data_IF_874054718735
#
_entry.id   IF_874054718735
#
_cell.length_a   1.000
_cell.length_b   1.000
_cell.length_c   1.000
_cell.angle_alpha   90.00
_cell.angle_beta   90.00
_cell.angle_gamma   90.00
#
_symmetry.space_group_name_H-M   'P 1'
#
loop_
_entity.id
_entity.type
_entity.pdbx_description
1 polymer ?
#
# COMPACT_ATOMS: atom_id res chain seq x y z
N UNK A 1 4.80 10.67 -4.28
CA UNK A 1 5.61 9.96 -5.28
C UNK A 1 5.38 8.23 -5.11
N UNK A 2 4.22 7.80 -6.31
CA UNK A 2 3.73 6.55 -6.58
C UNK A 2 4.07 5.42 -6.37
N UNK A 3 4.78 4.78 -4.97
CA UNK A 3 5.26 3.86 -4.81
C UNK A 3 5.05 2.10 -5.11
N UNK A 4 3.87 2.18 -5.57
CA UNK A 4 2.94 1.03 -5.17
C UNK A 4 2.78 0.28 -6.59
N UNK A 5 3.31 1.35 -8.04
CA UNK A 5 3.24 0.56 -9.44
C UNK A 5 4.35 0.96 -9.77
N UNK A 6 5.28 0.16 -9.45
CA UNK A 6 7.00 -0.38 -10.22
C UNK A 6 7.12 -1.58 -11.05
N UNK A 7 6.52 -1.03 -12.13
CA UNK A 7 7.03 -2.53 -12.91
C UNK A 7 8.68 -2.06 -12.74
N UNK A 8 9.21 -3.58 -13.14
CA UNK A 8 10.43 -3.90 -13.11
C UNK A 8 11.52 -3.35 -14.52
N UNK A 9 10.29 -3.48 -15.50
CA UNK A 9 10.42 -2.89 -16.96
C UNK A 9 10.64 -1.14 -16.38
N UNK A 10 11.94 -0.59 -17.00
CA UNK A 10 12.29 0.77 -16.96
C UNK A 10 11.71 1.61 -18.24
N UNK A 11 11.08 0.49 -19.10
CA UNK A 11 10.58 1.46 -20.30
C UNK A 11 8.94 1.96 -19.94
N UNK A 12 8.07 1.34 -18.64
CA UNK A 12 7.25 1.67 -18.53
C UNK A 12 6.97 2.89 -17.46
N UNK A 13 6.37 4.13 -17.40
CA UNK A 13 6.04 5.30 -16.64
C UNK A 13 4.89 5.33 -16.21
N UNK A 14 4.93 6.06 -14.75
CA UNK A 14 3.79 5.72 -13.81
C UNK A 14 2.12 6.34 -14.74
N UNK A 15 2.38 7.03 -15.37
CA UNK A 15 1.50 7.18 -16.59
C UNK A 15 0.52 6.55 -17.13
N UNK A 16 1.53 5.86 -17.69
CA UNK A 16 1.58 4.58 -18.80
C UNK A 16 0.61 3.36 -18.15
N UNK A 17 1.01 3.28 -16.39
CA UNK A 17 -0.38 2.39 -15.52
C UNK A 17 -1.33 2.33 -15.89
N UNK A 18 -1.77 4.21 -15.76
CA UNK A 18 -2.92 4.48 -15.21
C UNK A 18 -4.05 4.77 -16.49
N UNK A 19 -3.26 5.34 -17.40
CA UNK A 19 -4.32 5.54 -19.02
C UNK A 19 -3.77 3.77 -19.75
N UNK A 20 -3.23 3.27 -19.71
CA UNK A 20 -2.90 1.87 -20.76
C UNK A 20 -3.45 0.93 -19.75
N UNK A 21 -3.46 0.76 -19.22
CA UNK A 21 -3.95 -0.33 -18.15
C UNK A 21 -4.72 -0.52 -16.61
N UNK A 22 -6.27 0.15 -17.23
CA UNK A 22 -6.92 0.52 -15.87
C UNK A 22 -7.13 -0.57 -14.65
N UNK A 23 -6.91 -1.73 -15.24
CA UNK A 23 -6.57 -2.86 -14.37
C UNK A 23 -5.79 -2.74 -13.40
N UNK A 24 -4.71 -1.76 -13.59
CA UNK A 24 -3.82 -1.74 -12.44
C UNK A 24 -4.08 -0.47 -11.57
N UNK A 25 -5.39 -0.13 -11.79
CA UNK A 25 -5.93 0.78 -10.79
C UNK A 25 -7.26 0.68 -10.37
N UNK A 26 -7.58 -0.61 -9.67
CA UNK A 26 -8.44 -1.03 -9.22
C UNK A 26 -9.28 -0.18 -8.03
N UNK A 27 -10.70 0.02 -8.14
CA UNK A 27 -11.26 1.17 -6.88
C UNK A 27 -10.67 0.31 -5.67
N UNK A 28 -10.61 -0.95 -5.81
CA UNK A 28 -10.30 -1.94 -4.63
C UNK A 28 -9.09 -1.40 -3.89
N UNK A 29 -8.27 -0.62 -4.85
CA UNK A 29 -6.76 -0.16 -4.48
C UNK A 29 -6.28 1.08 -3.74
N UNK A 30 -7.90 1.97 -3.96
CA UNK A 30 -8.05 2.96 -2.88
C UNK A 30 -8.02 2.83 -1.52
N UNK A 31 -8.77 2.09 -0.84
CA UNK A 31 -9.05 1.70 0.39
C UNK A 31 -7.40 1.18 1.24
N UNK A 32 -6.81 0.27 0.46
CA UNK A 32 -5.51 -0.22 1.68
C UNK A 32 -4.93 1.07 1.36
N UNK A 33 -4.29 1.85 0.26
CA UNK A 33 -3.94 3.34 -0.11
C UNK A 33 -3.91 4.05 1.44
N UNK A 34 -5.20 4.03 1.62
CA UNK A 34 -5.97 5.31 2.53
C UNK A 34 -5.45 5.16 3.40
N UNK A 35 -5.76 3.78 4.33
CA UNK A 35 -5.83 3.01 5.47
C UNK A 35 -3.77 2.80 6.07
N UNK A 36 -3.32 2.86 4.81
CA UNK A 36 -1.64 2.81 5.12
C UNK A 36 -1.73 4.28 5.14
N UNK A 37 -1.46 5.35 4.58
CA UNK A 37 -1.30 6.60 4.68
C UNK A 37 -1.82 7.38 6.28
N UNK A 38 -3.04 6.57 6.68
CA UNK A 38 -3.39 7.00 8.09
C UNK A 38 -2.27 6.50 9.09
N UNK A 39 -2.07 4.94 8.94
CA UNK A 39 -1.39 4.43 9.71
C UNK A 39 0.05 5.18 9.96
N UNK A 40 0.83 5.92 8.72
CA UNK A 40 1.63 6.55 8.75
C UNK A 40 1.73 7.87 9.65
N UNK A 41 0.83 8.71 9.00
CA UNK A 41 0.70 9.33 10.23
C UNK A 41 0.36 9.78 11.39
N UNK A 42 0.22 8.47 11.88
CA UNK A 42 -0.67 7.92 13.65
C UNK A 42 -1.90 8.62 12.81
N UNK A 43 -2.99 9.02 12.58
CA UNK A 43 -4.03 9.65 12.16
C UNK A 43 -5.21 8.71 13.28
N UNK A 44 -5.55 9.24 14.49
CA UNK A 44 -6.82 9.18 15.19
C UNK A 44 -7.69 7.97 14.72
N UNK A 45 -8.42 8.12 13.64
CA UNK A 45 -8.85 7.72 13.25
C UNK A 45 -8.50 6.28 12.48
N UNK A 46 -7.06 5.85 12.21
CA UNK A 46 -6.47 4.91 11.36
C UNK A 46 -7.40 3.37 11.49
N UNK A 47 -7.80 3.08 12.56
CA UNK A 47 -8.51 1.71 12.58
C UNK A 47 -10.09 1.88 12.94
N UNK A 48 -10.65 2.75 13.23
CA UNK A 48 -12.26 2.99 12.73
C UNK A 48 -11.99 3.34 11.41
N UNK A 49 -11.38 3.81 10.67
CA UNK A 49 -11.72 4.38 9.30
C UNK A 49 -11.06 2.86 8.59
N UNK A 50 -10.20 1.99 8.88
CA UNK A 50 -10.21 0.64 8.60
C UNK A 50 -11.28 -0.23 8.73
N UNK A 51 -12.03 -0.03 10.02
CA UNK A 51 -13.22 -1.04 10.02
C UNK A 51 -12.98 -2.39 10.20
N UNK A 52 -12.24 -2.31 10.58
CA UNK A 52 -11.68 -4.08 11.01
C UNK A 52 -12.23 -4.25 13.02
N UNK A 53 -12.78 -5.79 12.83
CA UNK A 53 -12.54 -6.01 14.37
C UNK A 53 -11.25 -5.99 15.32
N UNK A 54 -10.29 -5.97 14.67
CA UNK A 54 -9.34 -6.01 15.50
C UNK A 54 -8.01 -4.80 15.02
N UNK A 55 -7.15 -4.07 15.54
CA UNK A 55 -6.46 -3.57 15.27
C UNK A 55 -5.17 -4.41 14.79
N UNK A 56 -4.72 -5.05 14.91
CA UNK A 56 -3.99 -6.58 14.57
C UNK A 56 -4.11 -6.81 12.71
N UNK A 57 -5.67 -7.35 12.68
CA UNK A 57 -5.86 -7.35 11.14
C UNK A 57 -5.78 -6.37 10.12
N UNK A 58 -5.97 -4.94 10.71
CA UNK A 58 -5.11 -3.61 9.96
C UNK A 58 -3.98 -3.70 9.95
N UNK A 59 -3.28 -3.62 11.01
CA UNK A 59 -1.81 -3.47 10.70
C UNK A 59 -0.95 -4.76 10.03
N UNK A 60 -1.81 -6.03 10.23
CA UNK A 60 -0.96 -7.46 8.90
C UNK A 60 -1.28 -6.99 7.31
N UNK A 61 -2.83 -5.85 7.55
CA UNK A 61 -2.83 -6.00 6.04
C UNK A 61 -1.90 -4.28 5.76
N UNK A 62 -2.10 -3.23 6.57
CA UNK A 62 -1.46 -2.09 6.02
C UNK A 62 -0.65 -1.29 6.17
N UNK A 63 -0.05 -2.08 8.02
CA UNK A 63 1.71 -1.55 8.22
C UNK A 63 2.57 -2.26 7.40
N UNK A 64 2.71 -1.26 6.70
CA UNK A 64 4.37 -1.24 5.71
C UNK A 64 5.32 -0.72 6.13
N UNK A 65 5.21 -0.79 7.80
CA UNK A 65 6.80 0.21 8.38
C UNK A 65 7.17 -1.63 8.61
N UNK A 66 6.97 -2.40 8.70
CA UNK A 66 7.29 -4.10 8.72
C UNK A 66 8.86 -3.89 7.71
N UNK A 67 9.72 -2.84 8.15
CA UNK A 67 11.10 -3.30 7.47
C UNK A 67 11.09 -5.40 7.05
N UNK A 68 11.01 -5.94 6.16
CA UNK A 68 11.54 -7.08 5.43
C UNK A 68 12.63 -6.84 5.47
N UNK A 69 13.69 -7.07 6.68
CA UNK A 69 15.54 -7.11 6.50
C UNK A 69 15.17 -8.76 6.09
N UNK A 70 16.14 -8.95 5.36
CA UNK A 70 16.83 -10.58 4.73
C UNK A 70 17.80 -10.38 5.42
N UNK A 71 17.64 -11.53 6.29
CA UNK A 71 18.74 -12.36 6.87
C UNK A 71 19.75 -12.57 6.05
N UNK A 72 21.25 -12.22 6.01
CA UNK A 72 21.99 -12.66 5.42
C UNK A 72 22.24 -14.22 5.03
N UNK A 73 22.06 -14.75 4.20
CA UNK A 73 22.05 -16.41 4.16
C UNK A 73 23.66 -16.41 4.41
N UNK A 74 23.91 -17.60 5.30
CA UNK A 74 25.30 -17.85 4.91
C UNK A 74 25.70 -18.82 3.66
#
# INVERSE_FOLDING_TARGET
MNAWIRTLDPSVRAADLVTHHPMYFALQDIRPTAVSMKLEKQAKDAYDFAGHASPSTTHKHYDRRRVRTADATE
#
